data_IF_040375873003
#
_entry.id   IF_040375873003
#
_cell.length_a   1.000
_cell.length_b   1.000
_cell.length_c   1.000
_cell.angle_alpha   90.00
_cell.angle_beta   90.00
_cell.angle_gamma   90.00
#
_symmetry.space_group_name_H-M   'P 1'
#
loop_
_entity.id
_entity.type
_entity.pdbx_description
1 polymer ?
#
# COMPACT_ATOMS: atom_id res chain seq x y z
N UNK A 1 12.47 -10.78 0.52
CA UNK A 1 11.68 -9.66 -0.08
C UNK A 1 12.66 -8.21 0.55
N UNK A 2 12.36 -8.16 1.48
CA UNK A 2 13.43 -6.67 2.08
C UNK A 2 14.73 -6.47 2.43
N UNK A 3 15.77 -5.98 1.84
CA UNK A 3 17.19 -5.80 2.34
C UNK A 3 17.56 -4.22 2.65
N UNK A 4 18.83 -4.20 3.28
CA UNK A 4 19.16 -2.92 3.21
C UNK A 4 19.72 -2.75 1.60
N UNK A 5 19.94 -1.44 1.22
CA UNK A 5 20.55 -0.77 0.38
C UNK A 5 22.28 -0.23 0.73
N UNK A 6 22.76 -0.34 -0.12
CA UNK A 6 24.41 -0.06 -0.52
C UNK A 6 24.39 1.26 0.58
N UNK A 7 24.09 2.19 -0.04
CA UNK A 7 23.82 3.10 0.74
C UNK A 7 22.91 3.36 2.49
N UNK A 8 22.85 2.04 2.73
CA UNK A 8 21.82 1.64 4.54
C UNK A 8 20.75 1.91 4.47
N UNK A 9 20.11 2.33 3.64
CA UNK A 9 18.63 2.22 3.50
C UNK A 9 17.98 1.19 3.54
N UNK A 10 16.46 1.10 3.65
CA UNK A 10 15.71 -0.22 3.07
C UNK A 10 15.29 0.19 2.03
N UNK A 11 15.35 -1.24 1.11
CA UNK A 11 14.80 -1.38 -0.22
C UNK A 11 14.08 -2.81 -0.18
N UNK A 12 13.19 -2.43 -1.28
CA UNK A 12 12.50 -3.91 -1.42
C UNK A 12 12.80 -4.17 -2.04
N UNK A 13 13.34 -5.55 -2.56
CA UNK A 13 13.02 -6.64 -3.72
C UNK A 13 12.21 -6.23 -4.56
N UNK A 14 12.47 -6.55 -6.00
CA UNK A 14 11.83 -6.29 -7.25
C UNK A 14 10.26 -7.23 -7.07
N UNK A 15 9.65 -6.71 -7.17
CA UNK A 15 7.70 -6.82 -6.96
C UNK A 15 7.87 -8.25 -8.00
N UNK A 16 7.13 -9.24 -7.56
CA UNK A 16 6.59 -10.01 -9.06
C UNK A 16 4.90 -10.51 -8.68
N UNK A 17 3.96 -10.35 -9.19
CA UNK A 17 2.44 -10.72 -9.09
C UNK A 17 2.15 -11.53 -9.72
N UNK A 18 1.33 -12.36 -9.11
CA UNK A 18 0.70 -13.46 -10.32
C UNK A 18 -1.14 -13.71 -9.68
N UNK A 19 -1.24 -12.93 -8.73
CA UNK A 19 -2.90 -12.91 -8.29
C UNK A 19 -3.94 -12.54 -9.33
N UNK A 20 -3.57 -11.19 -10.38
CA UNK A 20 -4.40 -11.39 -11.37
C UNK A 20 -4.56 -12.03 -12.30
N UNK A 21 -3.73 -13.23 -12.64
CA UNK A 21 -3.45 -14.43 -13.50
C UNK A 21 -4.34 -15.79 -12.50
N UNK A 22 -4.15 -15.79 -11.24
CA UNK A 22 -4.47 -16.73 -10.44
C UNK A 22 -5.92 -16.79 -10.19
N UNK A 23 -6.67 -15.43 -9.99
CA UNK A 23 -8.07 -15.21 -9.61
C UNK A 23 -8.93 -14.92 -11.15
N UNK A 24 -8.23 -13.89 -11.96
CA UNK A 24 -8.79 -13.64 -13.29
C UNK A 24 -8.32 -13.92 -14.73
N UNK A 25 -7.79 -14.77 -14.46
CA UNK A 25 -6.76 -15.50 -15.89
C UNK A 25 -7.67 -15.59 -16.85
N UNK A 26 -8.67 -16.28 -16.54
CA UNK A 26 -9.33 -17.45 -18.05
C UNK A 26 -10.62 -16.46 -17.73
N UNK A 27 -10.71 -15.28 -16.77
CA UNK A 27 -12.32 -14.33 -17.11
C UNK A 27 -11.92 -13.00 -17.72
N UNK A 28 -10.69 -12.94 -17.67
CA UNK A 28 -10.23 -11.11 -17.83
C UNK A 28 -8.58 -11.61 -18.00
N UNK A 29 -8.35 -12.01 -19.18
CA UNK A 29 -7.15 -12.04 -19.03
C UNK A 29 -6.32 -10.86 -19.74
N UNK A 30 -7.01 -9.75 -20.13
CA UNK A 30 -5.77 -8.70 -20.22
C UNK A 30 -5.96 -7.91 -19.16
N UNK A 31 -6.95 -8.09 -18.37
CA UNK A 31 -6.47 -7.38 -17.34
C UNK A 31 -6.09 -7.72 -15.85
N UNK A 32 -5.69 -9.41 -16.11
CA UNK A 32 -5.01 -10.20 -15.29
C UNK A 32 -3.85 -9.60 -15.45
N UNK A 33 -3.16 -9.32 -17.12
CA UNK A 33 -1.80 -8.95 -17.39
C UNK A 33 -1.62 -7.79 -16.98
N UNK A 34 -2.63 -6.50 -16.85
CA UNK A 34 -1.84 -5.40 -16.61
C UNK A 34 -2.12 -5.51 -15.30
N UNK A 35 -2.55 -5.78 -13.95
CA UNK A 35 -2.49 -5.96 -12.85
C UNK A 35 -1.20 -6.65 -12.72
N UNK A 36 -0.51 -7.92 -13.26
CA UNK A 36 0.46 -8.22 -12.92
C UNK A 36 1.53 -8.03 -13.33
N UNK A 37 1.58 -7.95 -14.80
CA UNK A 37 2.95 -7.62 -15.56
C UNK A 37 3.04 -5.64 -15.74
N UNK A 38 2.32 -4.99 -15.78
CA UNK A 38 2.37 -3.56 -16.12
C UNK A 38 1.88 -3.04 -14.44
N UNK A 39 1.11 -3.07 -13.99
CA UNK A 39 1.15 -2.37 -12.22
C UNK A 39 1.99 -3.03 -11.80
N UNK A 40 1.70 -3.70 -11.64
CA UNK A 40 3.22 -4.59 -10.26
C UNK A 40 4.50 -4.76 -10.98
N UNK A 41 4.38 -5.27 -11.93
CA UNK A 41 5.88 -5.97 -12.71
C UNK A 41 6.71 -4.70 -13.14
N UNK A 42 5.55 -3.48 -13.55
CA UNK A 42 6.93 -1.99 -14.17
C UNK A 42 6.83 -1.27 -13.12
N UNK A 43 5.27 -0.87 -12.71
CA UNK A 43 4.65 0.78 -12.57
C UNK A 43 5.61 0.74 -11.04
N UNK A 44 4.79 -0.03 -10.17
CA UNK A 44 5.38 -0.47 -8.93
C UNK A 44 7.27 -0.91 -8.58
N UNK A 45 7.84 -1.11 -9.44
CA UNK A 45 9.39 -1.79 -9.25
C UNK A 45 9.71 -0.41 -10.55
N UNK A 46 9.40 0.81 -10.71
CA UNK A 46 10.17 1.98 -11.09
C UNK A 46 10.34 3.04 -9.59
N UNK A 47 11.59 3.06 -10.24
CA UNK A 47 12.40 3.33 -8.93
C UNK A 47 12.56 5.02 -8.61
N UNK A 48 11.75 5.79 -9.56
CA UNK A 48 11.39 7.60 -9.71
C UNK A 48 10.89 7.85 -8.36
N UNK A 49 9.88 7.05 -7.56
CA UNK A 49 9.55 7.25 -6.00
C UNK A 49 10.02 6.01 -5.48
N UNK A 50 10.69 6.00 -3.98
CA UNK A 50 11.06 4.85 -3.26
C UNK A 50 9.59 4.56 -2.88
N UNK A 51 9.68 3.01 -2.49
CA UNK A 51 8.62 1.81 -2.14
C UNK A 51 7.65 2.20 -1.04
N UNK A 52 8.31 2.91 -0.03
CA UNK A 52 7.86 3.57 1.23
C UNK A 52 6.67 4.23 0.66
N UNK A 53 7.05 5.54 -0.31
CA UNK A 53 6.11 6.81 -0.85
C UNK A 53 5.45 6.42 -1.91
N UNK A 54 5.13 5.19 -2.82
CA UNK A 54 4.56 4.41 -3.55
C UNK A 54 3.16 3.90 -2.39
N UNK A 55 3.77 3.39 -1.19
CA UNK A 55 2.91 2.56 -0.79
C UNK A 55 1.52 3.41 0.29
N UNK A 56 2.88 4.61 0.43
CA UNK A 56 1.83 5.69 1.05
C UNK A 56 0.82 6.81 0.28
N UNK A 57 1.44 6.87 -0.86
CA UNK A 57 0.20 7.50 -2.17
C UNK A 57 -0.54 6.52 -2.39
N UNK A 58 -0.19 5.21 -2.27
CA UNK A 58 -1.65 3.92 -2.69
C UNK A 58 -2.73 4.31 -1.79
N UNK A 59 -2.57 4.06 -0.42
CA UNK A 59 -3.09 4.29 1.15
C UNK A 59 -4.24 5.20 0.73
N UNK A 60 -3.25 6.21 0.37
CA UNK A 60 -4.44 7.66 0.99
C UNK A 60 -5.21 7.76 -0.64
N UNK A 61 -4.74 7.24 -1.93
CA UNK A 61 -5.87 7.68 -2.83
C UNK A 61 -7.03 6.51 -2.71
N UNK A 62 -6.68 5.46 -1.93
CA UNK A 62 -7.77 4.23 -2.00
C UNK A 62 -8.58 4.62 -0.54
N UNK A 63 -8.19 5.35 0.14
CA UNK A 63 -9.04 6.28 1.55
C UNK A 63 -9.66 7.19 0.91
N UNK A 64 -9.09 8.27 -0.31
CA UNK A 64 -9.25 9.39 -0.39
C UNK A 64 -10.65 8.63 -1.19
N UNK A 65 -10.68 7.85 -2.26
CA UNK A 65 -11.91 7.40 -2.92
C UNK A 65 -12.59 6.60 -2.13
N UNK A 66 -12.64 5.96 -1.28
CA UNK A 66 -13.82 5.85 -0.26
C UNK A 66 -13.62 4.42 -0.51
N UNK A 67 -12.59 3.22 -0.97
CA UNK A 67 -12.66 2.32 -0.98
C UNK A 67 -11.78 1.49 0.40
N UNK A 68 -12.85 1.24 1.41
CA UNK A 68 -12.15 0.82 2.44
C UNK A 68 -12.18 -0.64 2.68
N UNK A 69 -11.75 -1.44 2.10
CA UNK A 69 -12.20 -2.94 2.35
C UNK A 69 -10.74 -3.57 2.69
N UNK A 70 -10.65 -4.65 2.36
CA UNK A 70 -9.54 -5.84 2.15
C UNK A 70 -8.29 -5.25 1.36
N UNK A 71 -8.22 -4.77 0.19
CA UNK A 71 -7.27 -4.12 -0.65
C UNK A 71 -6.68 -3.16 0.30
N UNK A 72 -7.81 -2.02 0.88
CA UNK A 72 -6.94 -0.62 1.31
C UNK A 72 -5.96 -1.81 2.92
N UNK A 73 -6.90 -3.07 3.43
CA UNK A 73 -5.63 -3.62 4.56
C UNK A 73 -4.68 -3.91 4.12
N UNK A 74 -4.51 -4.51 2.88
CA UNK A 74 -3.35 -5.33 2.00
C UNK A 74 -2.54 -3.94 1.77
N UNK A 75 -2.92 -2.90 1.31
CA UNK A 75 -1.71 -1.98 1.09
C UNK A 75 -1.16 -1.04 2.60
N UNK A 76 -1.97 -1.24 3.94
CA UNK A 76 -1.50 -0.81 4.74
C UNK A 76 -0.33 -1.33 5.05
N UNK A 77 -0.71 -2.82 5.31
CA UNK A 77 -0.04 -3.73 5.46
C UNK A 77 1.61 -3.80 4.82
N UNK A 78 1.43 -3.18 3.62
CA UNK A 78 2.17 -2.88 2.59
C UNK A 78 3.14 -1.76 3.46
N UNK A 79 2.42 -0.50 3.40
CA UNK A 79 3.33 0.61 3.91
C UNK A 79 3.78 0.38 5.19
N UNK A 80 3.57 -0.49 5.79
CA UNK A 80 4.00 -0.94 7.53
C UNK A 80 5.77 -1.51 6.92
N UNK A 81 5.40 -2.57 6.44
CA UNK A 81 6.84 -3.19 5.69
C UNK A 81 7.29 -2.42 4.97
N UNK A 82 7.11 -1.57 4.02
CA UNK A 82 7.71 -0.12 3.82
C UNK A 82 8.49 0.44 4.45
N UNK A 83 8.05 0.68 6.06
CA UNK A 83 8.96 1.34 6.86
C UNK A 83 7.67 2.93 7.44
N UNK A 84 6.68 2.51 6.96
CA UNK A 84 5.85 3.57 8.04
C UNK A 84 5.11 3.25 9.17
N UNK A 85 5.52 4.03 9.93
CA UNK A 85 5.58 3.81 11.66
C UNK A 85 4.29 3.90 11.83
N UNK A 86 3.61 3.59 13.07
CA UNK A 86 2.57 4.03 13.64
C UNK A 86 2.56 4.94 13.75
N UNK A 87 2.82 5.81 13.99
CA UNK A 87 2.88 7.50 14.44
C UNK A 87 2.95 8.30 12.71
N UNK A 88 3.67 7.82 12.26
CA UNK A 88 3.73 8.51 10.70
C UNK A 88 2.51 8.55 10.14
N UNK A 89 1.80 7.16 10.24
CA UNK A 89 0.58 6.15 9.63
C UNK A 89 -0.73 7.41 9.87
N UNK A 90 -0.55 7.47 11.16
CA UNK A 90 -1.48 8.34 12.42
C UNK A 90 -1.29 9.61 11.49
N UNK A 91 -0.34 10.64 11.33
CA UNK A 91 -0.54 11.46 10.97
C UNK A 91 -0.73 11.89 9.75
N UNK A 92 -0.15 10.98 8.56
CA UNK A 92 -1.09 10.70 7.37
C UNK A 92 -2.49 10.86 7.25
N UNK A 93 -2.98 9.85 8.01
CA UNK A 93 -4.65 9.48 7.74
C UNK A 93 -5.30 10.56 8.57
N UNK A 94 -4.99 11.50 9.54
CA UNK A 94 -5.40 12.44 10.08
C UNK A 94 -5.07 13.68 8.99
N UNK A 95 -4.03 13.60 8.59
CA UNK A 95 -4.08 14.68 7.29
C UNK A 95 -5.00 14.12 5.96
N UNK A 96 -5.30 13.47 5.82
CA UNK A 96 -5.88 13.12 4.94
C UNK A 96 -7.47 13.27 5.01
N UNK A 97 -7.76 13.45 6.20
CA UNK A 97 -8.90 12.79 6.71
C UNK A 97 -9.87 14.20 6.17
N UNK A 98 -9.10 15.18 7.11
CA UNK A 98 -8.87 16.64 6.56
C UNK A 98 -9.65 17.13 5.17
N UNK A 99 -9.51 16.21 4.40
CA UNK A 99 -9.19 16.55 3.15
C UNK A 99 -10.42 15.79 2.09
N UNK A 100 -10.63 14.70 2.70
CA UNK A 100 -11.23 13.74 1.96
C UNK A 100 -12.20 13.09 3.12
N UNK A 101 -12.68 13.76 4.03
CA UNK A 101 -13.85 13.39 4.58
C UNK A 101 -13.58 12.38 6.40
N UNK A 102 -13.73 13.04 6.94
CA UNK A 102 -13.49 12.78 8.39
C UNK A 102 -14.26 11.09 8.91
N UNK A 103 -15.43 10.84 8.11
CA UNK A 103 -15.97 9.12 8.15
C UNK A 103 -14.69 8.29 8.00
N UNK A 104 -14.28 9.17 6.72
CA UNK A 104 -13.60 7.87 5.82
C UNK A 104 -12.05 7.45 7.03
N UNK A 105 -11.61 8.97 7.77
CA UNK A 105 -10.83 8.89 8.69
C UNK A 105 -10.83 7.52 9.63
N UNK A 106 -12.47 7.34 10.17
CA UNK A 106 -12.34 6.89 11.12
C UNK A 106 -12.46 5.21 11.02
N UNK A 107 -13.26 4.94 9.41
CA UNK A 107 -13.41 4.06 9.13
C UNK A 107 -11.40 3.37 9.38
N UNK A 108 -11.02 4.13 8.27
CA UNK A 108 -9.21 3.73 8.01
C UNK A 108 -8.46 3.73 9.54
N UNK A 109 -8.62 4.06 10.38
CA UNK A 109 -8.54 3.97 11.52
C UNK A 109 -8.84 2.72 11.92
N UNK A 110 -9.89 2.61 12.26
CA UNK A 110 -10.11 1.38 12.69
C UNK A 110 -9.60 -0.20 12.17
N UNK A 111 -8.87 0.13 10.54
CA UNK A 111 -8.15 -0.72 10.00
C UNK A 111 -7.03 -1.22 10.64
N UNK A 112 -6.53 0.19 10.65
CA UNK A 112 -4.94 0.15 11.04
C UNK A 112 -4.65 0.15 12.75
N UNK A 113 -5.82 0.36 13.56
CA UNK A 113 -5.62 -0.33 14.68
C UNK A 113 -5.08 -1.80 14.49
N UNK A 114 -5.48 -2.33 13.74
CA UNK A 114 -5.14 -4.34 13.41
C UNK A 114 -3.53 -4.18 12.65
N UNK A 115 -3.20 -3.61 11.91
CA UNK A 115 -2.08 -3.60 11.55
C UNK A 115 -0.89 -3.01 12.44
N UNK A 116 -0.76 -1.84 13.19
CA UNK A 116 -0.15 -1.87 14.14
C UNK A 116 -0.29 -2.12 15.20
N UNK A 117 -1.00 -2.90 15.61
CA UNK A 117 -1.33 -3.18 16.97
C UNK A 117 -0.12 -3.93 17.92
N UNK A 118 0.89 -4.39 17.43
CA UNK A 118 1.95 -4.36 18.28
C UNK A 118 2.92 -3.60 18.33
N UNK A 119 2.95 -2.46 17.52
CA UNK A 119 3.62 -1.11 17.91
C UNK A 119 3.62 -0.29 18.65
N UNK A 120 5.14 -0.39 19.60
CA UNK A 120 5.21 1.04 20.48
C UNK A 120 4.96 1.97 20.06
N UNK A 121 4.55 2.95 20.92
CA UNK A 121 4.33 4.45 20.90
C UNK A 121 5.69 5.35 19.82
#
# INVERSE_FOLDING_TARGET
MWKLSSKGGIIMAKITQTAGRQALGDFAPEFAHYNDDILFGENWNNEDIDMKNRCIITVVAIMASGTIDSSLKFHLMNAKKAGVTKKENVAIITHVAFYAGWPKGWAVFNMAKEVWAEEAE
#
